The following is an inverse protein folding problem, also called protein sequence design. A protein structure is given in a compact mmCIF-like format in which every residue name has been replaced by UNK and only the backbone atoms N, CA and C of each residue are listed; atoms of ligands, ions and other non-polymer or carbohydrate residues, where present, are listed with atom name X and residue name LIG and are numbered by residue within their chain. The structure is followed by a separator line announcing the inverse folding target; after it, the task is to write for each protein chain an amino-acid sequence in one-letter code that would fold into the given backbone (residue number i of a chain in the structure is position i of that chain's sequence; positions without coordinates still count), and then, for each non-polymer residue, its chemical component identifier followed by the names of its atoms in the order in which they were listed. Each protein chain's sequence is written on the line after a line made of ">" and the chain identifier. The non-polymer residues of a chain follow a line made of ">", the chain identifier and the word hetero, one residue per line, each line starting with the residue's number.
data_IF_521006707998
#
_entry.id   IF_521006707998
#
_cell.length_a   1.000
_cell.length_b   1.000
_cell.length_c   1.000
_cell.angle_alpha   90.00
_cell.angle_beta   90.00
_cell.angle_gamma   90.00
#
_symmetry.space_group_name_H-M   'P 1'
#
loop_
_entity.id
_entity.type
_entity.pdbx_description
1 polymer ?
#
# COMPACT_ATOMS: atom_id res chain seq x y z
N UNK A 1 9.92 -2.88 18.57
CA UNK A 1 9.87 -1.62 17.96
C UNK A 1 10.57 -1.66 16.66
N UNK A 2 10.78 -0.51 16.28
CA UNK A 2 11.30 -0.24 14.53
C UNK A 2 12.93 -0.83 14.79
N UNK A 3 13.49 -1.41 14.21
CA UNK A 3 15.14 -1.75 14.46
C UNK A 3 15.61 -0.26 13.44
N UNK A 4 16.35 0.28 14.38
CA UNK A 4 17.52 1.69 14.15
C UNK A 4 18.63 1.09 13.59
N UNK A 5 19.25 -0.14 13.06
CA UNK A 5 20.29 -0.02 12.28
C UNK A 5 19.73 -0.93 10.95
N UNK A 6 18.88 -0.51 10.28
CA UNK A 6 18.40 -0.78 8.98
C UNK A 6 17.47 0.04 8.68
N UNK A 7 17.30 0.34 6.92
CA UNK A 7 16.57 0.93 6.65
C UNK A 7 15.26 0.30 6.99
N UNK A 8 14.11 0.83 6.56
CA UNK A 8 12.59 0.67 7.14
C UNK A 8 11.81 1.15 6.07
N UNK A 9 10.72 0.32 5.76
CA UNK A 9 9.57 0.50 4.78
C UNK A 9 8.51 0.90 5.12
N UNK A 10 7.53 1.83 4.99
CA UNK A 10 6.55 2.06 5.01
C UNK A 10 5.44 1.54 3.99
N UNK A 11 5.03 0.82 4.04
CA UNK A 11 3.71 0.66 3.19
C UNK A 11 2.50 1.19 3.74
N UNK A 12 2.17 1.73 2.99
CA UNK A 12 0.66 2.32 3.19
C UNK A 12 -0.66 3.03 2.55
N UNK A 13 -1.49 2.66 2.78
CA UNK A 13 -2.78 3.17 2.21
C UNK A 13 -2.85 4.69 1.62
N UNK A 14 -3.39 5.20 0.53
CA UNK A 14 -3.48 6.45 0.46
C UNK A 14 -4.04 7.37 1.87
N UNK A 15 -4.41 8.69 1.30
CA UNK A 15 -4.92 9.43 2.83
C UNK A 15 -6.62 9.74 1.46
N UNK A 16 -7.33 10.04 2.66
CA UNK A 16 -8.88 10.23 2.40
C UNK A 16 -9.02 10.58 1.10
N UNK A 17 -9.74 10.31 0.01
CA UNK A 17 -10.51 10.86 -1.21
C UNK A 17 -11.83 11.31 -1.35
N UNK A 18 -12.37 12.03 -2.18
CA UNK A 18 -13.67 12.16 -2.68
C UNK A 18 -14.42 10.71 -2.27
N UNK A 19 -15.64 10.58 -2.65
CA UNK A 19 -16.62 9.73 -2.53
C UNK A 19 -17.40 9.59 -3.77
N UNK A 20 -17.06 8.21 -4.84
CA UNK A 20 -17.72 7.91 -5.81
C UNK A 20 -19.10 8.33 -5.71
N UNK A 21 -20.27 9.16 -6.87
CA UNK A 21 -20.70 9.30 -7.51
C UNK A 21 -21.71 7.89 -6.96
N UNK A 22 -23.16 7.58 -6.43
CA UNK A 22 -23.76 6.76 -6.58
C UNK A 22 -22.65 5.32 -5.82
N UNK A 23 -21.89 5.31 -4.66
CA UNK A 23 -21.36 4.27 -4.43
C UNK A 23 -20.58 3.22 -5.07
N UNK A 24 -20.42 3.90 -6.07
CA UNK A 24 -19.60 3.05 -7.42
C UNK A 24 -18.35 2.50 -6.88
N UNK A 25 -17.61 2.07 -8.04
CA UNK A 25 -15.78 1.90 -7.99
C UNK A 25 -15.27 3.29 -7.81
N UNK A 26 -14.64 3.44 -7.04
CA UNK A 26 -13.76 4.76 -7.27
C UNK A 26 -13.03 4.74 -8.30
N UNK A 27 -13.27 5.72 -9.36
CA UNK A 27 -12.69 6.00 -10.58
C UNK A 27 -11.31 6.30 -10.14
N UNK A 28 -10.44 6.04 -10.90
CA UNK A 28 -8.64 6.36 -10.81
C UNK A 28 -8.78 8.18 -10.59
N UNK A 29 -9.46 8.65 -11.23
CA UNK A 29 -9.49 10.55 -11.18
C UNK A 29 -10.34 11.13 -9.74
N UNK A 30 -10.27 10.30 -9.04
CA UNK A 30 -11.09 10.88 -8.00
C UNK A 30 -9.82 11.10 -6.64
N UNK A 31 -9.96 12.82 -6.71
CA UNK A 31 -8.98 13.05 -5.72
C UNK A 31 -9.13 13.44 -4.32
N UNK A 32 -7.96 13.46 -3.56
CA UNK A 32 -7.98 13.32 -2.36
C UNK A 32 -8.97 14.83 -1.64
N UNK A 33 -9.62 14.54 -0.71
CA UNK A 33 -9.99 15.62 -0.30
C UNK A 33 -9.09 16.83 0.56
N UNK A 34 -9.61 17.67 1.06
CA UNK A 34 -8.79 18.85 1.85
C UNK A 34 -8.38 18.59 2.98
N UNK A 35 -9.43 17.64 3.63
CA UNK A 35 -9.12 17.30 5.19
C UNK A 35 -7.67 15.96 4.53
N UNK A 36 -7.99 15.06 3.77
CA UNK A 36 -6.95 13.96 3.44
C UNK A 36 -5.92 14.74 3.14
N UNK A 37 -5.50 15.48 2.27
CA UNK A 37 -4.57 16.33 2.13
C UNK A 37 -3.73 16.64 3.29
N UNK A 38 -4.37 17.60 4.46
CA UNK A 38 -4.13 17.71 5.98
C UNK A 38 -3.65 16.73 6.57
N UNK A 39 -4.46 15.11 6.54
CA UNK A 39 -3.90 14.64 7.16
C UNK A 39 -2.89 13.58 6.78
N UNK A 40 -2.70 13.53 5.21
CA UNK A 40 -1.46 13.25 4.45
C UNK A 40 0.26 13.97 5.00
N UNK A 41 -0.32 15.47 5.02
CA UNK A 41 0.89 16.68 5.83
C UNK A 41 1.38 16.10 7.20
N UNK A 42 0.22 15.92 8.14
CA UNK A 42 0.37 15.95 9.68
C UNK A 42 1.18 14.24 9.90
N UNK A 43 0.80 13.44 9.07
CA UNK A 43 1.51 12.03 9.18
C UNK A 43 3.05 12.46 8.45
N UNK A 44 2.92 12.86 7.55
CA UNK A 44 4.53 13.39 7.43
C UNK A 44 5.49 14.04 8.21
N UNK A 45 5.06 14.96 8.51
CA UNK A 45 5.44 15.83 9.85
C UNK A 45 5.62 14.64 11.50
N UNK A 46 4.98 13.19 11.32
CA UNK A 46 5.27 13.07 12.66
C UNK A 46 6.23 12.04 12.74
N UNK A 47 6.87 12.03 11.26
CA UNK A 47 7.87 10.14 11.12
C UNK A 47 9.47 10.93 12.16
N UNK A 48 9.43 10.59 12.94
CA UNK A 48 10.84 10.36 13.36
C UNK A 48 12.36 10.07 12.35
N UNK A 49 11.91 9.24 11.19
CA UNK A 49 12.81 9.13 10.80
C UNK A 49 13.28 9.88 9.32
N UNK A 50 14.76 9.84 9.12
CA UNK A 50 14.57 10.60 7.88
C UNK A 50 14.85 9.64 6.22
N UNK A 51 13.39 10.65 5.41
CA UNK A 51 12.97 10.11 4.41
C UNK A 51 13.64 9.82 3.54
N UNK A 52 14.05 8.81 2.75
CA UNK A 52 14.64 8.92 1.21
C UNK A 52 14.04 8.40 0.22
N UNK A 53 13.04 8.07 0.49
CA UNK A 53 13.10 8.02 -0.93
C UNK A 53 11.04 7.85 -0.64
N UNK A 54 10.40 7.85 -2.16
CA UNK A 54 8.63 7.74 -2.44
C UNK A 54 8.55 7.19 -3.31
N UNK A 55 7.77 6.28 -3.17
CA UNK A 55 7.16 5.21 -3.98
C UNK A 55 5.74 5.22 -4.13
N UNK A 56 5.14 5.44 -5.29
CA UNK A 56 3.84 5.50 -5.15
C UNK A 56 3.10 4.67 -6.45
N UNK A 57 1.64 4.21 -6.11
CA UNK A 57 1.22 3.76 -7.35
C UNK A 57 0.53 5.02 -8.18
N UNK A 58 0.69 5.10 -9.72
CA UNK A 58 0.62 6.27 -10.50
C UNK A 58 -0.57 6.79 -10.72
N UNK A 59 -1.70 6.14 -9.58
CA UNK A 59 -2.87 6.49 -9.73
C UNK A 59 -3.12 7.77 -8.70
N UNK A 60 -3.60 9.15 -8.95
CA UNK A 60 -3.63 10.45 -8.48
C UNK A 60 -3.65 10.67 -6.86
N UNK A 61 -4.13 10.02 -6.28
CA UNK A 61 -4.86 10.04 -5.23
C UNK A 61 -3.66 9.55 -4.50
N UNK A 62 -2.85 8.28 -4.67
CA UNK A 62 -1.57 8.24 -3.93
C UNK A 62 -0.54 8.83 -4.56
N UNK A 63 -0.85 9.27 -4.94
CA UNK A 63 1.01 10.56 -5.73
C UNK A 63 0.81 11.81 -4.67
N UNK A 64 -0.39 12.39 -4.88
CA UNK A 64 -1.05 12.95 -3.85
C UNK A 64 -0.72 13.03 -2.65
N UNK A 65 -0.60 12.07 -2.09
CA UNK A 65 -0.72 11.68 -1.04
C UNK A 65 1.11 11.57 -0.13
N UNK A 66 1.98 10.98 -1.39
CA UNK A 66 3.09 10.95 -0.96
C UNK A 66 3.51 12.89 -1.22
N UNK A 67 3.36 13.41 -2.34
CA UNK A 67 3.35 14.66 -1.68
C UNK A 67 2.98 15.25 -0.51
N UNK A 68 2.18 15.40 0.05
CA UNK A 68 1.20 15.69 0.82
C UNK A 68 2.29 15.41 2.34
N UNK A 69 2.71 14.06 2.21
CA UNK A 69 3.47 13.54 3.29
C UNK A 69 5.00 14.20 3.00
N UNK A 70 5.36 14.27 2.09
CA UNK A 70 7.08 15.08 1.26
C UNK A 70 6.74 16.33 2.27
N UNK A 71 6.08 17.46 1.86
CA UNK A 71 5.49 18.32 2.20
C UNK A 71 5.42 18.64 4.14
N UNK A 72 4.48 17.75 4.57
CA UNK A 72 4.80 17.86 5.94
C UNK A 72 6.16 17.51 6.28
N UNK A 73 6.74 16.48 5.96
CA UNK A 73 8.30 16.60 6.35
C UNK A 73 9.10 17.24 6.11
N UNK A 74 8.78 18.28 5.41
CA UNK A 74 9.43 19.63 5.54
C UNK A 74 10.89 19.19 3.91
N UNK A 75 10.85 18.13 2.96
CA UNK A 75 11.41 17.91 2.17
C UNK A 75 11.06 17.81 0.93
N UNK A 76 11.54 17.84 -0.49
CA UNK A 76 11.51 17.70 -1.59
C UNK A 76 11.72 16.58 -1.97
N UNK A 77 11.46 15.43 -2.38
CA UNK A 77 12.00 14.52 -2.83
C UNK A 77 11.18 14.14 -3.93
N UNK A 78 11.49 13.56 -5.50
CA UNK A 78 10.97 13.01 -6.24
C UNK A 78 9.96 11.94 -5.98
N UNK A 79 8.69 11.50 -6.24
CA UNK A 79 7.91 10.68 -6.44
C UNK A 79 7.87 9.49 -7.51
N UNK A 80 8.43 8.30 -7.02
CA UNK A 80 8.83 7.70 -8.48
C UNK A 80 7.39 6.47 -8.12
N UNK A 81 6.67 6.77 -9.66
CA UNK A 81 5.62 5.96 -9.38
C UNK A 81 5.73 4.20 -10.32
N UNK A 82 5.14 3.40 -9.88
CA UNK A 82 5.23 2.03 -10.01
C UNK A 82 3.90 1.53 -10.48
N UNK A 83 3.54 0.71 -11.33
CA UNK A 83 2.88 -0.08 -11.33
C UNK A 83 2.56 -1.59 -11.11
N UNK A 84 3.38 -1.62 -10.07
CA UNK A 84 3.85 -2.91 -8.77
C UNK A 84 2.68 -3.24 -7.78
N UNK A 85 2.22 -1.33 -7.14
CA UNK A 85 1.47 -0.50 -6.33
C UNK A 85 0.36 -0.66 -6.67
N UNK A 86 -0.39 -1.12 -7.59
CA UNK A 86 -2.05 -0.95 -8.44
C UNK A 86 -2.26 -2.09 -9.47
N UNK A 87 -2.81 -1.49 -10.23
CA UNK A 87 -3.14 -2.45 -11.62
C UNK A 87 -3.02 -2.26 -13.05
N UNK A 88 -2.59 -3.20 -14.04
CA UNK A 88 -2.21 -4.42 -13.56
C UNK A 88 -0.77 -4.42 -12.74
N UNK A 89 -0.34 -5.27 -11.75
CA UNK A 89 0.85 -4.75 -11.04
C UNK A 89 0.94 -6.66 -10.31
N UNK A 90 1.20 -6.08 -8.95
CA UNK A 90 1.54 -7.26 -8.03
C UNK A 90 0.18 -8.41 -8.14
N UNK A 91 -0.49 -8.02 -8.04
CA UNK A 91 -1.65 -9.20 -8.11
C UNK A 91 -2.60 -9.36 -9.58
N UNK A 92 -3.58 -8.00 -9.82
CA UNK A 92 -4.10 -8.05 -10.82
C UNK A 92 -3.21 -8.08 -12.27
N UNK A 93 -3.70 -8.50 -13.27
CA UNK A 93 -3.07 -8.89 -14.20
C UNK A 93 -4.17 -8.50 -15.46
N UNK A 94 -5.11 -9.00 -15.42
CA UNK A 94 -6.41 -8.49 -16.47
C UNK A 94 -7.71 -8.02 -15.64
N UNK A 95 -7.79 -6.85 -15.49
CA UNK A 95 -8.63 -5.84 -15.20
C UNK A 95 -9.64 -5.95 -15.57
N UNK A 96 -9.61 -6.46 -16.97
CA UNK A 96 -11.11 -6.69 -17.80
C UNK A 96 -12.06 -7.86 -17.30
N UNK A 97 -11.12 -9.12 -16.87
CA UNK A 97 -11.51 -10.33 -16.25
C UNK A 97 -12.14 -9.76 -15.23
N UNK A 98 -10.88 -9.49 -14.26
CA UNK A 98 -11.35 -9.41 -12.53
C UNK A 98 -12.50 -8.10 -12.17
N UNK A 99 -12.38 -6.96 -12.82
CA UNK A 99 -12.92 -5.69 -12.39
C UNK A 99 -14.51 -6.10 -12.59
N UNK A 100 -15.48 -7.04 -13.03
CA UNK A 100 -16.82 -7.40 -13.32
C UNK A 100 -17.28 -8.15 -11.74
N UNK A 101 -16.24 -8.82 -11.48
CA UNK A 101 -16.12 -9.78 -10.04
C UNK A 101 -16.26 -8.55 -9.31
N UNK A 102 -15.25 -8.15 -9.25
CA UNK A 102 -14.59 -6.92 -8.26
C UNK A 102 -16.12 -5.68 -7.89
N UNK A 103 -16.70 -5.49 -8.84
CA UNK A 103 -17.99 -4.64 -9.23
C UNK A 103 -18.90 -5.68 -7.98
N UNK A 104 -19.27 -7.10 -8.48
CA UNK A 104 -20.21 -7.60 -7.73
C UNK A 104 -20.02 -7.86 -6.51
N UNK A 105 -19.03 -8.38 -5.79
CA UNK A 105 -18.60 -9.02 -5.00
C UNK A 105 -18.53 -7.67 -3.38
N UNK A 106 -17.95 -6.48 -3.91
CA UNK A 106 -17.42 -5.35 -3.25
C UNK A 106 -15.76 -5.64 -2.66
N UNK A 107 -14.95 -4.93 -1.84
CA UNK A 107 -13.46 -5.20 -1.87
C UNK A 107 -13.58 -6.38 -0.91
N UNK A 108 -14.51 -6.76 -0.05
CA UNK A 108 -13.81 -7.43 1.29
C UNK A 108 -14.46 -8.96 0.91
N UNK A 109 -15.57 -9.07 0.32
CA UNK A 109 -15.85 -10.27 -0.23
C UNK A 109 -14.88 -10.53 -1.81
N UNK A 110 -14.30 -9.94 -2.51
CA UNK A 110 -13.68 -9.70 -3.63
C UNK A 110 -12.71 -10.34 -3.09
N UNK A 111 -11.66 -9.89 -1.57
CA UNK A 111 -10.57 -10.51 -0.94
C UNK A 111 -10.17 -11.53 -0.74
N UNK A 112 -11.72 -12.17 0.21
CA UNK A 112 -12.34 -13.42 0.78
C UNK A 112 -11.85 -14.50 -0.20
N UNK A 113 -12.74 -13.92 -1.10
CA UNK A 113 -12.86 -14.98 -2.35
C UNK A 113 -11.34 -15.85 -3.31
N UNK A 114 -10.45 -14.26 -3.43
CA UNK A 114 -8.75 -14.15 -3.81
C UNK A 114 -7.96 -15.11 -2.69
N UNK A 115 -7.95 -15.08 -1.58
CA UNK A 115 -7.52 -15.53 -0.38
C UNK A 115 -7.91 -17.46 -0.51
N UNK A 116 -8.94 -17.76 -0.99
CA UNK A 116 -9.38 -18.95 -1.05
C UNK A 116 -9.29 -19.58 -2.58
N UNK A 117 -9.79 -18.74 -3.17
CA UNK A 117 -9.96 -19.77 -4.95
C UNK A 117 -8.60 -18.94 -5.92
N UNK A 118 -8.43 -19.74 -6.92
CA UNK A 118 -7.52 -19.15 -8.14
C UNK A 118 -8.69 -18.09 -8.99
N UNK A 119 -8.68 -17.18 -9.36
CA UNK A 119 -9.16 -16.71 -10.18
C UNK A 119 -8.85 -16.11 -11.52
N UNK A 120 -9.19 -16.14 -12.30
CA UNK A 120 -9.16 -15.93 -13.93
C UNK A 120 -8.89 -14.10 -14.19
N UNK A 121 -7.54 -13.75 -14.11
CA UNK A 121 -6.66 -12.60 -14.41
C UNK A 121 -6.41 -11.78 -13.17
N UNK A 122 -6.26 -12.53 -11.99
CA UNK A 122 -5.74 -12.40 -11.02
C UNK A 122 -4.59 -13.24 -10.46
N UNK A 123 -3.08 -12.59 -9.89
CA UNK A 123 -2.55 -13.91 -9.56
C UNK A 123 -2.63 -14.81 -8.37
N UNK A 124 -2.29 -15.26 -7.93
CA UNK A 124 -2.43 -15.83 -6.59
C UNK A 124 -1.94 -14.87 -5.08
N UNK A 125 -2.54 -15.41 -3.97
CA UNK A 125 -2.15 -14.29 -3.08
C UNK A 125 -0.36 -14.43 -2.78
N UNK A 126 0.51 -15.74 -3.07
CA UNK A 126 1.75 -16.18 -2.53
C UNK A 126 2.63 -15.09 -3.84
N UNK A 127 1.97 -15.35 -4.98
CA UNK A 127 2.39 -14.69 -6.39
C UNK A 127 2.67 -13.36 -6.25
N UNK A 128 1.40 -12.53 -5.99
CA UNK A 128 1.49 -11.01 -6.14
C UNK A 128 2.34 -10.81 -4.86
N UNK A 129 2.19 -11.61 -3.71
CA UNK A 129 3.13 -11.27 -2.00
C UNK A 129 4.63 -11.07 -2.51
N UNK A 130 4.98 -12.28 -3.66
CA UNK A 130 6.38 -12.11 -3.83
C UNK A 130 6.89 -11.17 -4.34
N UNK A 131 6.45 -10.87 -5.34
CA UNK A 131 6.59 -9.77 -6.47
C UNK A 131 6.49 -8.52 -5.76
N UNK A 132 5.68 -8.01 -5.03
CA UNK A 132 5.90 -7.02 -3.91
C UNK A 132 7.29 -7.21 -2.56
N UNK A 133 7.38 -8.38 -2.32
CA UNK A 133 8.39 -8.36 -1.46
C UNK A 133 9.92 -7.99 -2.36
N UNK A 134 9.83 -8.89 -3.59
CA UNK A 134 11.00 -8.53 -4.32
C UNK A 134 11.02 -6.35 -4.64
N UNK A 135 9.92 -6.16 -5.08
CA UNK A 135 10.27 -4.68 -5.02
C UNK A 135 10.68 -3.94 -3.99
N UNK A 136 9.93 -4.46 -2.74
CA UNK A 136 10.84 -3.52 -1.53
C UNK A 136 11.77 -4.41 -1.18
N UNK A 137 12.37 -5.48 -1.51
CA UNK A 137 14.11 -5.08 -1.27
C UNK A 137 14.62 -4.88 -2.42
N UNK A 138 14.19 -4.87 -3.55
CA UNK A 138 15.36 -3.43 -4.53
C UNK A 138 14.93 -2.03 -4.41
N UNK A 139 14.09 -1.72 -3.64
CA UNK A 139 13.80 -0.32 -3.24
C UNK A 139 14.18 0.00 -2.01
N UNK A 140 15.05 -0.77 -1.34
CA UNK A 140 15.64 -0.52 0.09
C UNK A 140 17.48 -0.63 -0.10
N UNK A 141 17.78 -0.97 -1.10
CA UNK A 141 18.77 -1.32 -1.98
C UNK A 141 19.54 0.46 -2.14
N UNK A 142 21.02 0.50 -1.65
CA UNK A 142 21.70 1.66 -1.55
C UNK A 142 21.05 2.84 0.01
N UNK A 143 19.95 2.18 0.83
CA UNK A 143 19.83 3.24 1.79
C UNK A 143 21.12 2.81 3.32
N UNK A 144 21.09 3.57 4.47
CA UNK A 144 21.38 3.07 4.98
C UNK A 144 20.70 3.24 6.52
N UNK A 145 21.13 2.80 7.50
CA UNK A 145 20.61 2.36 8.90
C UNK A 145 19.93 3.88 9.35
N UNK A 146 18.39 3.49 9.78
CA UNK A 146 17.67 4.29 10.17
C UNK A 146 16.57 5.22 8.81
N UNK A 147 16.91 5.09 7.76
CA UNK A 147 16.56 5.78 6.50
C UNK A 147 14.82 4.96 6.65
N UNK A 148 14.55 5.92 6.21
CA UNK A 148 12.83 5.45 5.99
C UNK A 148 12.47 5.39 4.24
N UNK A 149 11.67 4.69 3.78
CA UNK A 149 11.48 4.37 2.36
C UNK A 149 9.80 4.60 2.47
N UNK A 150 9.25 5.38 1.64
CA UNK A 150 7.69 4.95 1.91
C UNK A 150 7.03 4.96 0.75
N UNK A 151 5.68 3.49 0.48
CA UNK A 151 5.21 3.51 -0.54
C UNK A 151 3.91 3.46 -0.08
N UNK A 152 3.11 4.52 -1.37
CA UNK A 152 1.90 4.43 -1.25
C UNK A 152 0.85 3.86 -2.17
N UNK A 153 0.21 2.97 -1.66
CA UNK A 153 -0.86 2.30 -2.47
C UNK A 153 -2.10 2.02 -2.50
N UNK A 154 -2.68 1.10 -2.75
CA UNK A 154 -4.15 1.01 -2.30
C UNK A 154 -4.91 0.09 -1.11
N UNK A 155 -6.22 -0.04 -0.43
CA UNK A 155 -6.49 -0.70 0.58
C UNK A 155 -6.32 -2.31 0.12
N UNK A 156 -7.06 -2.45 -1.27
CA UNK A 156 -6.45 -4.05 -1.54
C UNK A 156 -5.38 -4.54 -1.27
N UNK A 157 -4.62 -3.92 -2.20
CA UNK A 157 -2.87 -4.01 -2.47
C UNK A 157 -2.77 -4.48 -0.72
N UNK A 158 -2.84 -3.56 -0.17
CA UNK A 158 -1.97 -3.88 1.32
C UNK A 158 -2.70 -4.78 2.34
N UNK A 159 -4.16 -4.88 1.92
CA UNK A 159 -4.74 -5.98 2.97
C UNK A 159 -4.54 -7.32 2.07
N UNK A 160 -4.41 -7.18 0.66
CA UNK A 160 -4.02 -8.65 0.07
C UNK A 160 -2.49 -9.24 0.26
N UNK A 161 -1.77 -8.08 0.87
CA UNK A 161 -0.25 -8.63 1.27
C UNK A 161 0.04 -8.96 2.76
N UNK A 162 -1.00 -7.66 3.79
CA UNK A 162 -0.81 -8.21 5.15
C UNK A 162 -1.47 -9.50 5.53
N UNK A 163 -2.70 -9.76 4.68
CA UNK A 163 -3.46 -11.21 5.12
C UNK A 163 -2.78 -12.70 4.71
N UNK A 164 -2.23 -12.06 3.85
CA UNK A 164 -1.54 -13.79 3.46
C UNK A 164 -0.04 -13.84 4.00
N UNK A 165 0.70 -12.63 4.99
CA UNK A 165 1.76 -12.91 5.89
C UNK A 165 1.20 -13.45 7.13
N UNK A 166 0.49 -12.88 7.63
CA UNK A 166 -1.09 -13.43 8.98
C UNK A 166 -1.47 -14.72 8.61
N UNK A 167 -1.09 -15.30 7.47
CA UNK A 167 -1.93 -16.76 6.78
C UNK A 167 -3.48 -16.32 7.24
N UNK A 168 -4.24 -15.35 7.44
CA UNK A 168 -5.25 -15.27 7.27
C UNK A 168 -6.28 -15.04 6.34
N UNK A 169 -7.19 -16.50 6.15
CA UNK A 169 -7.73 -16.58 5.18
C UNK A 169 -9.44 -15.94 5.29
N UNK A 170 -9.59 -15.14 6.17
CA UNK A 170 -10.79 -14.45 6.03
C UNK A 170 -10.96 -13.24 6.76
N UNK A 171 -11.63 -11.99 6.13
CA UNK A 171 -11.39 -11.06 6.74
C UNK A 171 -12.84 -9.70 6.95
N UNK A 172 -13.09 -9.29 7.82
CA UNK A 172 -13.95 -8.52 8.11
C UNK A 172 -13.78 -6.99 8.02
N UNK A 173 -15.29 -6.16 8.16
CA UNK A 173 -14.54 -5.09 7.99
C UNK A 173 -14.13 -4.12 8.72
N UNK A 174 -13.62 -4.79 10.08
CA UNK A 174 -12.75 -4.25 11.30
C UNK A 174 -11.45 -4.89 10.67
N UNK A 175 -10.94 -5.50 9.98
CA UNK A 175 -9.97 -5.96 9.21
C UNK A 175 -9.49 -5.14 8.12
N UNK A 176 -10.34 -4.51 7.35
CA UNK A 176 -10.14 -3.23 6.33
C UNK A 176 -8.93 -2.52 6.56
N UNK A 177 -8.14 -2.40 6.01
CA UNK A 177 -7.05 -1.10 6.43
C UNK A 177 -7.93 0.22 6.26
N UNK A 178 -7.61 0.97 7.10
CA UNK A 178 -8.04 2.32 7.09
C UNK A 178 -7.32 3.16 6.35
N UNK A 179 -7.41 4.29 5.94
CA UNK A 179 -6.79 5.48 5.20
C UNK A 179 -5.68 5.91 6.18
N UNK A 180 -4.51 5.88 5.01
CA UNK A 180 -3.42 6.36 5.90
C UNK A 180 -2.93 5.27 6.90
N UNK A 181 -3.35 4.21 6.90
CA UNK A 181 -3.10 2.87 7.70
C UNK A 181 -1.48 2.16 6.52
N UNK A 182 -0.69 1.52 7.54
CA UNK A 182 0.26 1.31 6.81
C UNK A 182 1.02 -0.13 7.65
N UNK A 183 1.88 -0.69 7.26
CA UNK A 183 2.38 -1.96 7.94
C UNK A 183 3.82 -1.26 7.46
N UNK A 184 4.93 -1.82 8.67
CA UNK A 184 6.30 -1.12 9.24
C UNK A 184 7.15 -2.52 8.26
N UNK A 185 7.77 -2.43 7.38
CA UNK A 185 8.66 -3.92 6.88
C UNK A 185 10.04 -3.12 6.98
N UNK A 186 11.21 -4.09 7.24
CA UNK A 186 12.48 -4.35 7.33
C UNK A 186 13.07 -5.92 6.93
N UNK A 187 14.04 -5.73 6.18
CA UNK A 187 15.15 -6.95 6.06
C UNK A 187 16.12 -6.94 6.56
N UNK A 188 16.13 -8.25 7.22
CA UNK A 188 17.56 -8.81 8.02
C UNK A 188 17.77 -10.34 7.19
N UNK A 189 19.27 -9.79 7.04
CA UNK A 189 19.48 -11.18 6.30
C UNK A 189 18.82 -12.03 4.85
N UNK A 190 18.39 -11.01 4.36
CA UNK A 190 17.32 -11.13 2.96
C UNK A 190 15.90 -11.86 3.41
N UNK A 191 15.73 -11.74 4.96
CA UNK A 191 14.00 -12.39 5.71
C UNK A 191 13.64 -11.44 5.65
N UNK A 192 12.12 -10.91 5.54
CA UNK A 192 11.43 -10.20 5.55
C UNK A 192 10.89 -10.00 7.09
N UNK A 193 10.73 -8.75 7.42
CA UNK A 193 10.47 -8.69 8.76
C UNK A 193 9.08 -7.86 8.90
N UNK A 194 8.14 -7.72 9.48
CA UNK A 194 6.79 -6.85 9.18
C UNK A 194 6.41 -6.46 10.52
N UNK A 195 5.97 -5.21 10.57
CA UNK A 195 4.56 -4.96 11.96
C UNK A 195 3.47 -4.07 11.31
N UNK A 196 2.54 -4.64 11.86
CA UNK A 196 1.36 -4.70 11.61
C UNK A 196 0.09 -4.53 12.89
N UNK A 197 -0.62 -3.52 12.85
CA UNK A 197 -1.24 -3.24 14.49
C UNK A 197 -0.86 -3.44 15.42
N UNK A 198 0.44 -3.66 16.01
CA UNK A 198 1.36 -4.20 16.66
C UNK A 198 1.24 -5.98 16.81
N UNK A 199 0.90 -6.53 15.44
CA UNK A 199 0.95 -7.85 14.97
C UNK A 199 2.92 -7.98 14.53
N UNK A 200 3.55 -8.83 14.93
CA UNK A 200 5.03 -8.78 14.08
C UNK A 200 5.14 -10.57 13.78
#
# INVERSE_FOLDING_TARGET
>A
ALPSDKPVILFTRHSLRELAPNNGIPSYDLPLTPEGIVLAEQWGGRLNRPIKAFYSSPVGRCVDTAKAMSRGADIDLPITQTTVLVEPGCFVHSIRKVGPLFLQLGPIAFANHHFKEAMDGILSPKEGVAKLIQHFYQSQQGHSQGDLIIHVSHDTILAAFIYHLLQQQHISEHDWPWMMEGAWLWFDNSALYWLWRGTQ
#
